data_IF_359823679589
#
_entry.id   IF_359823679589
#
_cell.length_a   1.000
_cell.length_b   1.000
_cell.length_c   1.000
_cell.angle_alpha   90.00
_cell.angle_beta   90.00
_cell.angle_gamma   90.00
#
_symmetry.space_group_name_H-M   'P 1'
#
loop_
_entity.id
_entity.type
_entity.pdbx_description
1 polymer ?
#
# COMPACT_ATOMS: atom_id res chain seq x y z
N UNK A 1 0.94 0.90 -17.60
CA UNK A 1 -0.13 -0.16 -17.24
C UNK A 1 -0.56 0.04 -15.59
N UNK A 2 -1.77 0.20 -15.49
CA UNK A 2 -2.91 0.39 -14.31
C UNK A 2 -2.44 -1.04 -13.26
N UNK A 3 -1.15 -0.76 -12.65
CA UNK A 3 -1.24 -2.25 -11.84
C UNK A 3 -2.58 -2.85 -10.90
N UNK A 4 -4.09 -2.21 -10.92
CA UNK A 4 -4.84 -2.68 -10.22
C UNK A 4 -5.53 -3.64 -11.33
N UNK A 5 -5.43 -3.75 -12.51
CA UNK A 5 -5.95 -4.48 -13.72
C UNK A 5 -5.14 -5.72 -13.98
N UNK A 6 -4.10 -6.06 -13.42
CA UNK A 6 -3.15 -7.29 -13.32
C UNK A 6 -3.79 -8.35 -12.25
N UNK A 7 -4.83 -7.81 -11.43
CA UNK A 7 -5.14 -8.66 -10.07
C UNK A 7 -6.93 -8.35 -10.60
N UNK A 8 -6.52 -10.50 -10.13
CA UNK A 8 -7.82 -11.20 -9.92
C UNK A 8 -8.79 -10.44 -8.48
N UNK A 9 -10.44 -10.51 -8.54
CA UNK A 9 -10.88 -10.69 -7.39
C UNK A 9 -10.25 -11.48 -6.73
N UNK A 10 -10.33 -10.37 -4.77
CA UNK A 10 -9.34 -11.00 -4.37
C UNK A 10 -7.96 -11.20 -4.06
N UNK A 11 -7.14 -10.60 -5.17
CA UNK A 11 -6.18 -10.63 -5.20
C UNK A 11 -5.37 -9.16 -4.32
N UNK A 12 -4.46 -8.91 -3.66
CA UNK A 12 -3.66 -8.36 -3.16
C UNK A 12 -2.44 -7.46 -3.87
N UNK A 13 -2.45 -6.01 -3.47
CA UNK A 13 -1.44 -5.08 -3.92
C UNK A 13 -0.41 -4.49 -2.53
N UNK A 14 0.62 -5.48 -2.38
CA UNK A 14 1.34 -4.64 -1.37
C UNK A 14 2.20 -3.40 -2.06
N UNK A 15 3.03 -3.17 -1.22
CA UNK A 15 3.90 -1.72 -1.37
C UNK A 15 4.98 -1.10 -0.35
N UNK A 16 5.71 -2.13 -0.85
CA UNK A 16 7.18 -1.78 0.42
C UNK A 16 7.54 -0.33 0.34
N UNK A 17 6.89 0.44 1.27
CA UNK A 17 7.36 1.66 1.50
C UNK A 17 8.42 2.80 2.84
N UNK A 18 9.28 3.77 2.13
CA UNK A 18 9.75 4.42 3.48
C UNK A 18 9.62 4.90 4.64
N UNK A 19 9.90 5.31 5.72
CA UNK A 19 9.68 5.84 6.79
C UNK A 19 7.95 6.98 6.80
N UNK A 20 8.20 7.48 6.00
CA UNK A 20 7.34 8.21 6.03
C UNK A 20 5.81 7.94 5.20
N UNK A 21 5.60 7.24 5.07
CA UNK A 21 4.47 6.79 3.56
C UNK A 21 3.65 6.37 4.06
N UNK A 22 3.30 5.94 5.76
CA UNK A 22 1.97 6.10 6.60
C UNK A 22 1.42 7.38 6.74
N UNK A 23 2.43 8.44 7.13
CA UNK A 23 1.99 9.42 7.04
C UNK A 23 1.58 10.43 6.14
N UNK A 24 1.90 10.08 5.01
CA UNK A 24 1.73 10.30 3.27
C UNK A 24 0.45 9.80 3.18
N UNK A 25 0.07 8.68 3.52
CA UNK A 25 -1.37 8.01 3.18
C UNK A 25 -2.20 8.76 3.97
N UNK A 26 -2.03 8.85 5.28
CA UNK A 26 -2.98 9.55 5.95
C UNK A 26 -3.26 11.05 5.73
N UNK A 27 -2.33 11.63 5.05
CA UNK A 27 -2.27 12.54 4.48
C UNK A 27 -3.63 12.86 3.37
N UNK A 28 -4.09 11.87 2.40
CA UNK A 28 -4.40 11.66 1.37
C UNK A 28 -3.47 11.57 0.39
N UNK A 29 -2.35 11.41 0.46
CA UNK A 29 -0.98 11.44 -0.51
C UNK A 29 -0.89 9.78 -1.14
N UNK A 30 -1.78 9.37 -2.04
CA UNK A 30 -1.76 8.18 -1.72
C UNK A 30 -1.49 7.78 -3.24
N UNK A 31 -1.15 6.86 -3.38
CA UNK A 31 -1.11 6.05 -4.93
C UNK A 31 -2.40 5.94 -5.45
N UNK A 32 -2.57 6.76 -6.38
CA UNK A 32 -3.56 7.54 -7.18
C UNK A 32 -4.75 6.43 -7.18
N UNK A 33 -5.74 7.32 -6.57
CA UNK A 33 -7.13 6.86 -6.31
C UNK A 33 -6.84 5.20 -6.31
N UNK A 34 -6.52 4.55 -5.52
CA UNK A 34 -6.89 2.84 -5.76
C UNK A 34 -8.05 2.76 -5.18
N UNK A 35 -9.02 3.33 -4.68
CA UNK A 35 -10.34 3.19 -4.79
C UNK A 35 -11.25 2.88 -6.13
N UNK A 36 -10.68 3.82 -6.74
CA UNK A 36 -11.56 4.25 -8.14
C UNK A 36 -11.08 3.20 -8.56
N UNK A 37 -10.29 2.41 -8.72
CA UNK A 37 -9.33 1.06 -9.41
C UNK A 37 -9.94 -0.36 -8.75
N UNK A 38 -11.39 -0.18 -7.72
CA UNK A 38 -11.80 -1.29 -6.98
C UNK A 38 -10.89 -2.29 -6.01
N UNK A 39 -9.25 -1.24 -5.56
CA UNK A 39 -8.72 -1.68 -4.69
C UNK A 39 -9.09 -0.85 -3.27
N UNK A 40 -9.46 -1.81 -1.89
CA UNK A 40 -9.59 -1.14 -0.31
C UNK A 40 -8.60 -1.16 0.16
N UNK A 41 -7.80 -1.01 0.85
CA UNK A 41 -6.77 -0.49 1.93
C UNK A 41 -7.39 -1.44 3.24
N UNK A 42 -6.58 -2.90 2.79
CA UNK A 42 -6.44 -3.78 3.77
C UNK A 42 -5.88 -3.90 5.17
N UNK A 43 -4.02 -3.42 4.86
CA UNK A 43 -3.58 -3.72 6.14
C UNK A 43 -2.35 -3.00 6.05
N UNK A 44 -1.85 -2.28 7.27
CA UNK A 44 -0.16 -2.02 7.21
C UNK A 44 0.34 -2.60 8.41
N UNK A 45 1.82 -2.97 7.59
CA UNK A 45 2.71 -3.88 9.09
C UNK A 45 4.04 -2.78 9.09
N UNK A 46 4.29 -2.51 10.17
CA UNK A 46 5.44 -1.40 10.37
C UNK A 46 7.05 -2.21 10.65
N UNK A 47 8.07 -2.61 9.95
CA UNK A 47 9.11 -3.25 9.92
C UNK A 47 10.26 -2.45 10.05
N UNK A 48 11.87 -2.83 11.07
CA UNK A 48 12.70 -2.45 10.74
C UNK A 48 13.57 -3.13 10.11
N UNK A 49 14.32 -2.65 9.12
CA UNK A 49 15.52 -3.25 8.79
C UNK A 49 17.21 -2.66 9.68
N UNK A 50 17.90 -4.58 9.25
CA UNK A 50 19.03 -4.60 10.10
C UNK A 50 19.87 -3.11 9.69
N UNK A 51 20.63 -2.31 10.89
CA UNK A 51 21.55 -1.43 10.31
C UNK A 51 20.67 -0.35 10.41
N UNK A 52 19.06 0.38 10.15
CA UNK A 52 18.70 1.34 9.60
C UNK A 52 17.64 1.76 11.11
N UNK A 53 17.59 2.85 11.89
CA UNK A 53 16.48 3.26 12.84
C UNK A 53 15.74 3.65 12.65
N UNK A 54 15.41 4.06 11.07
CA UNK A 54 14.12 4.34 10.60
C UNK A 54 13.25 3.23 10.10
N UNK A 55 12.02 3.36 10.44
CA UNK A 55 10.78 2.11 10.28
C UNK A 55 10.65 2.39 9.06
N UNK A 56 10.16 1.29 8.35
CA UNK A 56 9.98 1.30 7.14
C UNK A 56 8.35 0.13 7.46
N UNK A 57 7.42 0.42 5.91
CA UNK A 57 6.10 0.02 6.02
C UNK A 57 6.16 -0.93 4.90
N UNK A 58 4.82 -2.08 5.22
CA UNK A 58 4.09 -2.52 3.53
C UNK A 58 3.02 -1.88 3.71
N UNK A 59 2.14 -1.67 3.06
CA UNK A 59 1.16 -1.39 2.88
C UNK A 59 0.44 -2.17 1.85
N UNK A 60 -0.79 -2.64 2.38
CA UNK A 60 -1.56 -3.42 1.41
C UNK A 60 -3.16 -3.55 1.14
N UNK A 61 -3.14 -3.71 0.23
CA UNK A 61 -4.83 -3.24 -0.75
C UNK A 61 -5.51 -4.51 -1.05
N UNK A 62 -6.63 -4.56 -1.39
CA UNK A 62 -7.35 -5.99 -1.96
C UNK A 62 -8.05 -5.50 -2.30
N UNK A 63 -8.52 -6.14 -3.48
CA UNK A 63 -9.14 -5.79 -4.65
C UNK A 63 -10.72 -7.21 -4.08
N UNK A 64 -11.77 -5.75 -4.09
CA UNK A 64 -12.78 -6.75 -3.59
C UNK A 64 -13.83 -6.75 -4.92
N UNK A 65 -13.69 -5.99 -6.12
CA UNK A 65 -14.54 -6.31 -7.43
C UNK A 65 -13.73 -6.44 -8.30
#
# INVERSE_FOLDING_TARGET
MRLSKALGRGGFFAWWAGPRARIEMEKGLSLGNMEEEGMTFHADYAYSLPGISDKRWILIWRRLH
#
